data_IF_602548073939
#
_entry.id   IF_602548073939
#
_cell.length_a   1.000
_cell.length_b   1.000
_cell.length_c   1.000
_cell.angle_alpha   90.00
_cell.angle_beta   90.00
_cell.angle_gamma   90.00
#
_symmetry.space_group_name_H-M   'P 1'
#
loop_
_entity.id
_entity.type
_entity.pdbx_description
1 polymer ?
#
# COMPACT_ATOMS: atom_id res chain seq x y z
N UNK A 1 15.14 -0.75 9.11
CA UNK A 1 14.22 -2.48 9.52
C UNK A 1 15.25 -2.91 10.10
N UNK A 2 16.05 -2.96 11.62
CA UNK A 2 16.64 -3.45 12.04
C UNK A 2 17.85 -4.14 11.81
N UNK A 3 18.66 -5.16 12.22
CA UNK A 3 19.11 -5.50 11.69
C UNK A 3 18.81 -6.84 10.97
N UNK A 4 17.87 -7.41 10.77
CA UNK A 4 16.89 -8.56 10.68
C UNK A 4 16.74 -8.05 8.80
N UNK A 5 16.56 -7.00 8.51
CA UNK A 5 16.10 -6.46 7.12
C UNK A 5 14.68 -6.65 7.05
N UNK A 6 13.85 -6.45 8.52
CA UNK A 6 12.42 -6.95 8.96
C UNK A 6 11.79 -5.45 8.99
N UNK A 7 10.07 -5.73 9.27
CA UNK A 7 9.52 -4.65 9.86
C UNK A 7 8.19 -5.97 10.44
N UNK A 8 7.81 -5.98 11.36
CA UNK A 8 7.09 -7.00 11.58
C UNK A 8 5.61 -6.08 12.64
N UNK A 9 4.34 -6.38 11.70
CA UNK A 9 3.49 -6.05 12.58
C UNK A 9 2.96 -6.14 13.73
N UNK A 10 2.13 -5.27 14.35
CA UNK A 10 1.51 -5.40 16.07
C UNK A 10 0.68 -7.31 16.02
N UNK A 11 0.14 -7.46 14.50
CA UNK A 11 -0.27 -8.96 14.59
C UNK A 11 0.66 -10.23 14.21
N UNK A 12 1.78 -9.68 14.16
CA UNK A 12 3.11 -10.32 13.74
C UNK A 12 3.10 -10.94 12.23
N UNK A 13 2.73 -9.91 11.68
CA UNK A 13 2.78 -10.12 10.04
C UNK A 13 3.77 -9.53 9.64
N UNK A 14 5.34 -9.99 9.29
CA UNK A 14 6.37 -9.71 9.22
C UNK A 14 6.31 -9.32 7.60
N UNK A 15 7.63 -8.25 7.13
CA UNK A 15 7.37 -7.49 5.88
C UNK A 15 9.04 -7.17 5.85
N UNK A 16 9.77 -7.76 4.40
CA UNK A 16 11.03 -7.92 4.60
C UNK A 16 11.23 -6.62 3.70
N UNK A 17 12.16 -5.70 3.93
CA UNK A 17 12.28 -4.35 3.88
C UNK A 17 13.99 -3.81 3.90
N UNK A 18 14.73 -3.87 3.28
CA UNK A 18 16.16 -3.32 3.63
C UNK A 18 16.73 -2.57 4.53
N UNK A 19 17.42 -2.34 5.24
CA UNK A 19 18.24 -1.46 7.01
C UNK A 19 19.29 -0.87 6.03
N UNK A 20 19.47 -0.68 4.98
CA UNK A 20 20.78 0.02 4.13
C UNK A 20 19.90 0.92 3.19
N UNK A 21 20.13 2.25 3.88
CA UNK A 21 19.91 3.11 2.55
C UNK A 21 20.00 3.20 1.27
N UNK A 22 21.47 2.65 0.73
CA UNK A 22 21.52 2.48 -0.74
C UNK A 22 20.83 1.47 -1.68
N UNK A 23 20.38 0.60 -1.05
CA UNK A 23 19.37 -0.50 -1.05
C UNK A 23 17.77 -0.49 -1.83
N UNK A 24 17.73 -0.68 -2.62
CA UNK A 24 16.71 -0.50 -3.73
C UNK A 24 15.50 -1.24 -2.48
N UNK A 25 14.18 -0.81 -2.17
CA UNK A 25 13.60 -0.96 -1.25
C UNK A 25 11.86 -0.83 -1.53
N UNK A 26 11.64 -0.71 -2.92
CA UNK A 26 10.17 -0.34 -3.24
C UNK A 26 10.10 -0.61 -4.84
N UNK A 27 9.46 -0.88 -5.50
CA UNK A 27 9.38 -0.74 -7.52
C UNK A 27 7.65 -0.18 -7.57
N UNK A 28 8.06 0.43 -8.14
CA UNK A 28 7.25 1.95 -8.47
C UNK A 28 6.48 1.77 -10.17
N UNK A 29 5.37 2.25 -9.88
CA UNK A 29 4.29 2.00 -11.24
C UNK A 29 3.59 3.88 -11.30
N UNK A 30 3.56 4.38 -12.60
CA UNK A 30 3.03 5.22 -13.19
C UNK A 30 2.63 5.29 -14.22
N UNK A 31 1.46 6.45 -14.42
CA UNK A 31 1.24 7.11 -15.97
C UNK A 31 2.51 7.71 -16.59
N UNK A 32 3.42 8.24 -16.01
CA UNK A 32 4.84 9.00 -16.42
C UNK A 32 5.93 8.15 -16.75
N UNK A 33 6.72 8.78 -17.96
CA UNK A 33 7.14 8.48 -18.56
C UNK A 33 8.53 7.80 -18.31
N UNK A 34 8.85 7.98 -17.06
CA UNK A 34 10.09 7.76 -16.62
C UNK A 34 9.53 6.37 -15.32
N UNK A 35 8.44 5.88 -15.54
CA UNK A 35 8.00 4.43 -14.58
C UNK A 35 7.51 3.67 -15.39
N UNK A 36 7.80 2.28 -15.13
CA UNK A 36 6.70 1.68 -15.77
C UNK A 36 4.94 1.55 -15.58
N UNK A 37 4.04 1.48 -16.27
CA UNK A 37 2.81 1.47 -15.84
C UNK A 37 2.48 0.46 -15.15
N UNK A 38 2.97 -0.71 -15.52
CA UNK A 38 2.90 -1.87 -14.75
C UNK A 38 3.71 -2.79 -14.17
N UNK A 39 4.49 -3.50 -13.18
CA UNK A 39 5.14 -4.40 -13.11
C UNK A 39 4.32 -5.67 -12.33
N UNK A 40 4.91 -6.71 -12.68
CA UNK A 40 4.98 -8.23 -12.02
C UNK A 40 6.12 -9.29 -11.66
N UNK A 41 5.75 -9.32 -10.17
CA UNK A 41 6.30 -10.33 -9.54
C UNK A 41 6.10 -11.60 -10.01
N UNK A 42 6.85 -12.63 -9.70
CA UNK A 42 6.46 -13.95 -10.00
C UNK A 42 6.03 -14.31 -8.31
N UNK A 43 5.01 -15.08 -7.69
CA UNK A 43 4.82 -15.76 -6.70
C UNK A 43 4.95 -17.16 -6.84
N UNK A 44 4.76 -18.06 -5.84
CA UNK A 44 4.91 -19.38 -5.90
C UNK A 44 4.08 -20.26 -4.48
N UNK A 45 3.48 -21.16 -4.66
CA UNK A 45 2.70 -22.17 -3.66
C UNK A 45 1.22 -21.60 -3.22
N UNK A 46 0.62 -21.78 -2.52
CA UNK A 46 -0.72 -22.04 -1.99
C UNK A 46 -0.64 -20.44 -0.84
N UNK A 47 -1.71 -19.34 -0.67
CA UNK A 47 -2.03 -18.87 0.42
C UNK A 47 -3.41 -18.60 0.58
N UNK A 48 -4.21 -17.91 1.49
CA UNK A 48 -5.03 -17.17 2.20
C UNK A 48 -5.36 -16.21 2.08
N UNK A 49 -4.34 -15.66 2.38
CA UNK A 49 -3.71 -13.96 2.61
C UNK A 49 -2.32 -13.50 1.79
N UNK A 50 -2.68 -12.38 0.76
CA UNK A 50 -1.24 -11.52 0.61
C UNK A 50 -1.22 -10.50 1.14
N UNK A 51 -0.85 -10.24 2.48
CA UNK A 51 -0.29 -8.71 2.63
C UNK A 51 0.43 -7.54 2.59
N UNK A 52 0.51 -6.53 1.80
CA UNK A 52 1.04 -5.80 1.52
C UNK A 52 1.43 -4.64 1.83
N UNK A 53 3.24 -4.14 1.92
CA UNK A 53 3.40 -3.09 2.45
C UNK A 53 3.82 -1.98 1.19
N UNK A 54 2.84 -0.97 1.41
CA UNK A 54 2.37 -0.23 -0.37
C UNK A 54 2.83 1.27 0.03
N UNK A 55 3.45 2.16 -0.60
CA UNK A 55 3.50 3.11 -0.15
C UNK A 55 3.69 4.63 -1.46
N UNK A 56 2.93 5.66 -1.64
CA UNK A 56 3.33 6.35 -3.55
C UNK A 56 2.39 7.70 -3.17
N UNK A 57 2.14 8.44 -4.05
CA UNK A 57 1.56 9.85 -4.05
C UNK A 57 0.28 9.47 -4.34
N UNK A 58 -0.78 10.52 -4.51
CA UNK A 58 -2.03 10.68 -5.18
C UNK A 58 -2.35 12.05 -5.09
N UNK A 59 -3.13 12.86 -5.97
CA UNK A 59 -3.53 13.99 -5.76
C UNK A 59 -5.04 13.93 -5.49
N UNK A 60 -5.46 15.52 -4.56
CA UNK A 60 -7.03 14.94 -4.08
C UNK A 60 -7.80 14.93 -5.13
N UNK A 61 -7.92 15.63 -6.37
CA UNK A 61 -8.54 15.20 -7.36
C UNK A 61 -9.10 13.93 -7.86
N UNK A 62 -7.70 12.85 -7.77
CA UNK A 62 -7.90 11.53 -7.81
C UNK A 62 -8.72 10.68 -6.54
N UNK A 63 -9.69 11.41 -5.85
CA UNK A 63 -10.31 10.98 -5.04
C UNK A 63 -11.35 9.88 -5.58
N UNK A 64 -12.11 9.21 -4.82
CA UNK A 64 -12.88 7.89 -4.97
C UNK A 64 -13.21 7.55 -6.30
N UNK A 65 -11.75 7.78 -7.21
CA UNK A 65 -11.56 6.71 -8.56
C UNK A 65 -10.16 5.84 -8.11
N UNK A 66 -10.20 4.66 -9.17
CA UNK A 66 -9.66 3.90 -9.49
C UNK A 66 -8.23 4.35 -9.80
N UNK A 67 -7.54 4.55 -8.77
CA UNK A 67 -6.06 5.17 -8.34
C UNK A 67 -4.77 3.96 -9.42
N UNK A 68 -5.06 2.55 -9.06
CA UNK A 68 -4.57 1.62 -9.45
C UNK A 68 -4.99 0.58 -8.98
N UNK A 69 -4.56 -1.12 -9.17
CA UNK A 69 -5.39 -2.11 -9.16
C UNK A 69 -3.85 -2.95 -8.63
N UNK A 70 -4.18 -3.99 -7.89
CA UNK A 70 -3.31 -5.24 -7.32
C UNK A 70 -4.05 -6.22 -7.62
N UNK A 71 -2.95 -7.38 -8.70
CA UNK A 71 -3.70 -8.36 -9.23
C UNK A 71 -2.76 -9.68 -8.67
N UNK A 72 -2.95 -10.63 -8.25
CA UNK A 72 -2.65 -11.44 -7.39
C UNK A 72 -3.40 -12.71 -8.86
N UNK A 73 -2.70 -13.27 -9.74
CA UNK A 73 -2.64 -14.31 -10.61
C UNK A 73 -2.79 -15.88 -10.44
N UNK A 74 -3.43 -16.20 -10.60
CA UNK A 74 -3.17 -17.96 -10.21
C UNK A 74 -2.92 -18.54 -11.51
N UNK A 75 -2.72 -20.11 -11.50
CA UNK A 75 -1.84 -20.87 -12.62
C UNK A 75 -3.11 -21.65 -13.15
N UNK A 76 -4.43 -21.09 -12.96
CA UNK A 76 -5.42 -21.64 -13.24
C UNK A 76 -6.03 -20.73 -14.34
N UNK A 77 -5.34 -19.48 -14.82
CA UNK A 77 -5.55 -17.71 -15.30
C UNK A 77 -6.77 -17.78 -14.69
N UNK A 78 -7.39 -17.96 -13.72
CA UNK A 78 -8.25 -16.65 -12.76
C UNK A 78 -7.12 -15.86 -11.68
N UNK A 79 -7.83 -14.46 -11.30
CA UNK A 79 -7.13 -13.80 -10.38
C UNK A 79 -7.84 -13.55 -9.29
N UNK A 80 -7.44 -12.69 -8.17
CA UNK A 80 -7.33 -11.97 -7.06
C UNK A 80 -7.52 -10.39 -7.38
N UNK A 81 -8.20 -9.44 -7.00
CA UNK A 81 -7.94 -8.07 -7.70
C UNK A 81 -8.61 -7.09 -6.47
N UNK A 82 -7.24 -6.28 -5.93
CA UNK A 82 -7.54 -4.78 -5.03
C UNK A 82 -7.82 -3.86 -5.43
N UNK A 83 -8.36 -3.12 -5.66
CA UNK A 83 -8.29 -1.80 -6.20
C UNK A 83 -8.09 -0.46 -5.24
N UNK A 84 -6.83 0.22 -5.75
CA UNK A 84 -6.75 1.05 -4.94
C UNK A 84 -7.15 2.24 -4.80
N UNK A 85 -7.87 2.64 -3.96
CA UNK A 85 -9.03 3.96 -4.18
C UNK A 85 -8.79 5.00 -2.74
N UNK A 86 -8.95 6.04 -3.00
CA UNK A 86 -8.67 6.95 -1.82
C UNK A 86 -10.49 7.45 -1.67
N UNK A 87 -10.86 7.45 -0.25
CA UNK A 87 -10.07 7.23 1.07
C UNK A 87 -10.53 5.85 1.62
N UNK A 88 -10.27 4.53 0.49
CA UNK A 88 -10.77 3.33 0.85
C UNK A 88 -9.34 2.82 1.05
N UNK A 89 -8.82 2.29 0.29
CA UNK A 89 -7.50 1.39 0.54
C UNK A 89 -6.58 2.48 -0.32
N UNK A 90 -5.95 3.78 -0.53
CA UNK A 90 -5.06 4.10 -1.11
C UNK A 90 -4.91 5.77 -0.34
N UNK A 91 -4.02 5.70 0.37
CA UNK A 91 -3.45 6.86 1.04
C UNK A 91 -2.48 7.21 0.73
N UNK A 92 -1.78 8.94 0.71
CA UNK A 92 -0.99 9.29 -0.01
C UNK A 92 -0.08 9.20 1.18
N UNK A 93 1.45 8.88 0.81
CA UNK A 93 2.57 8.65 1.67
C UNK A 93 2.56 10.26 2.58
N UNK A 94 2.22 11.09 1.91
CA UNK A 94 2.88 12.47 2.90
C UNK A 94 1.72 13.01 3.73
N UNK A 95 0.70 12.62 3.70
CA UNK A 95 -0.45 13.07 4.52
C UNK A 95 -1.43 11.65 5.23
N UNK A 96 -2.56 12.00 6.04
CA UNK A 96 -3.44 11.13 6.28
C UNK A 96 -4.76 11.68 5.89
N UNK A 97 -5.96 10.88 5.28
CA UNK A 97 -7.10 11.24 5.08
C UNK A 97 -7.41 12.14 6.13
N UNK A 98 -8.07 13.53 5.01
CA UNK A 98 -9.28 14.54 5.77
C UNK A 98 -10.87 13.72 6.13
N UNK A 99 -11.02 13.45 7.33
CA UNK A 99 -12.38 12.94 7.88
C UNK A 99 -12.53 13.93 8.77
N UNK A 100 -14.12 14.08 8.50
CA UNK A 100 -14.80 14.98 8.92
C UNK A 100 -15.89 14.63 9.85
N UNK A 101 -17.13 13.48 9.48
CA UNK A 101 -17.68 12.99 9.66
C UNK A 101 -19.09 13.72 9.05
N UNK A 102 -18.90 14.14 8.12
CA UNK A 102 -19.72 14.85 6.97
C UNK A 102 -20.03 14.59 5.90
N UNK A 103 -19.47 15.65 4.92
CA UNK A 103 -18.90 15.62 3.52
C UNK A 103 -17.58 14.08 3.03
N UNK A 104 -16.83 13.97 4.37
CA UNK A 104 -15.77 13.58 4.28
C UNK A 104 -15.80 12.52 5.30
N UNK A 105 -16.47 11.07 5.27
CA UNK A 105 -16.96 10.39 6.05
C UNK A 105 -16.49 9.00 4.99
N UNK A 106 -15.67 7.79 5.74
CA UNK A 106 -15.05 6.84 5.64
C UNK A 106 -16.56 5.90 5.19
N UNK A 107 -16.23 4.92 4.47
CA UNK A 107 -17.29 3.57 4.36
C UNK A 107 -16.84 2.49 4.88
N UNK A 108 -15.78 2.34 5.26
CA UNK A 108 -14.74 1.36 5.25
C UNK A 108 -13.43 1.84 6.54
N UNK A 109 -13.56 0.86 7.22
CA UNK A 109 -12.00 1.31 8.04
C UNK A 109 -10.86 1.58 7.72
N UNK A 110 -10.15 2.32 7.87
CA UNK A 110 -8.57 3.27 7.45
C UNK A 110 -7.84 1.89 7.65
N UNK A 111 -7.22 1.14 6.45
CA UNK A 111 -6.10 0.58 6.34
C UNK A 111 -5.01 1.17 7.12
N UNK A 112 -3.72 0.03 8.12
CA UNK A 112 -3.18 -0.01 9.00
C UNK A 112 -1.88 0.62 8.02
N UNK A 113 -1.32 2.19 8.89
CA UNK A 113 -0.51 2.39 8.17
C UNK A 113 0.85 2.34 8.82
N UNK A 114 2.08 2.46 8.43
CA UNK A 114 3.69 2.35 8.89
C UNK A 114 4.33 3.57 8.78
N UNK A 115 4.47 4.43 9.69
CA UNK A 115 5.79 5.78 9.86
C UNK A 115 6.34 5.29 9.69
N UNK A 116 7.45 5.52 8.46
CA UNK A 116 8.45 5.21 7.69
C UNK A 116 9.87 5.78 8.60
N UNK A 117 9.62 7.10 9.23
CA UNK A 117 10.88 7.49 10.13
C UNK A 117 11.06 6.90 11.11
N UNK A 118 10.08 6.30 11.95
CA UNK A 118 9.76 5.76 13.26
C UNK A 118 9.54 4.44 13.56
N UNK A 119 9.21 3.86 12.49
CA UNK A 119 8.97 2.46 12.48
C UNK A 119 7.68 1.76 12.85
N UNK A 120 6.59 3.12 13.62
CA UNK A 120 5.37 2.14 14.31
C UNK A 120 4.66 2.44 13.50
N UNK A 121 3.22 1.35 13.81
CA UNK A 121 2.44 0.97 13.48
C UNK A 121 1.47 2.12 13.45
N UNK A 122 0.10 2.28 13.12
CA UNK A 122 -1.00 3.18 14.11
C UNK A 122 -2.31 2.94 12.97
N UNK A 123 -3.47 2.37 13.43
CA UNK A 123 -4.88 2.77 12.16
C UNK A 123 -5.54 3.78 12.27
N UNK A 124 -4.96 4.70 12.98
CA UNK A 124 -5.31 5.96 12.82
C UNK A 124 -3.87 6.98 13.36
N UNK A 125 -4.25 7.82 12.45
CA UNK A 125 -2.91 9.04 12.35
C UNK A 125 -3.64 10.28 13.42
N UNK A 126 -3.81 10.31 14.66
CA UNK A 126 -3.83 10.86 15.25
C UNK A 126 -2.76 11.61 15.87
N UNK A 127 -2.23 12.36 14.65
CA UNK A 127 -1.33 13.45 15.19
C UNK A 127 -1.58 14.65 15.79
N UNK A 128 -1.07 15.17 17.02
CA UNK A 128 -1.12 15.45 17.71
C UNK A 128 -1.15 17.54 17.60
N UNK A 129 -0.20 17.24 16.58
CA UNK A 129 0.86 18.27 15.90
C UNK A 129 1.03 18.08 14.55
N UNK A 130 0.44 18.43 13.40
CA UNK A 130 0.62 19.49 12.16
C UNK A 130 -0.71 19.62 11.57
N UNK A 131 0.11 20.92 10.99
CA UNK A 131 -1.10 21.93 10.20
C UNK A 131 -2.02 21.12 9.48
N UNK A 132 -3.25 21.97 10.21
CA UNK A 132 -4.36 21.56 9.41
C UNK A 132 -4.58 22.46 7.82
N UNK A 133 -3.83 22.27 7.21
CA UNK A 133 -3.42 22.94 5.35
C UNK A 133 -5.27 21.99 4.95
N UNK A 134 -5.60 22.14 3.87
CA UNK A 134 -6.80 21.74 3.07
C UNK A 134 -5.97 20.22 2.64
N UNK A 135 -6.55 19.00 3.22
CA UNK A 135 -5.76 18.15 2.32
C UNK A 135 -5.27 17.10 3.56
N UNK A 136 -5.51 17.16 4.60
CA UNK A 136 -5.42 16.45 5.69
C UNK A 136 -3.88 16.43 6.19
N UNK A 137 -3.81 15.61 7.44
CA UNK A 137 -2.49 15.97 8.39
C UNK A 137 -1.29 15.68 7.65
N UNK A 138 -0.20 16.59 7.71
CA UNK A 138 0.92 15.82 7.02
C UNK A 138 1.59 15.23 7.78
N UNK A 139 2.45 14.37 7.21
CA UNK A 139 3.29 13.26 7.75
C UNK A 139 4.84 13.68 7.63
N UNK A 140 5.73 13.74 8.91
CA UNK A 140 6.89 14.38 8.37
C UNK A 140 7.84 12.84 8.20
N UNK A 141 8.22 12.54 7.36
CA UNK A 141 9.19 11.13 6.77
C UNK A 141 8.36 10.46 6.28
N UNK A 142 6.88 10.39 5.77
CA UNK A 142 6.11 9.70 5.39
C UNK A 142 5.50 8.22 6.28
N UNK A 143 4.25 7.82 5.60
CA UNK A 143 3.68 6.42 5.56
C UNK A 143 3.50 5.75 4.09
N UNK A 144 3.45 4.46 4.95
CA UNK A 144 3.28 3.46 4.11
C UNK A 144 2.08 2.59 4.59
N UNK A 145 0.99 2.56 3.63
CA UNK A 145 -0.93 1.89 3.74
C UNK A 145 -0.26 0.07 3.83
N UNK A 146 -0.72 -0.84 4.73
CA UNK A 146 -0.60 -2.09 4.28
C UNK A 146 -2.17 -2.64 4.32
N UNK A 147 -2.12 -3.51 3.21
CA UNK A 147 -3.23 -3.68 2.71
C UNK A 147 -3.33 -5.41 2.66
N UNK A 148 -4.68 -6.35 2.48
CA UNK A 148 -4.64 -7.12 2.63
C UNK A 148 -5.43 -7.76 1.35
N UNK A 149 -5.02 -8.86 0.72
CA UNK A 149 -5.76 -9.65 -0.20
C UNK A 149 -6.46 -10.38 -0.07
N UNK A 150 -7.78 -11.11 0.17
CA UNK A 150 -8.08 -12.30 0.65
C UNK A 150 -7.74 -13.42 -0.86
N UNK A 151 -6.80 -14.31 -0.48
CA UNK A 151 -7.18 -15.54 -1.58
C UNK A 151 -7.35 -17.09 -2.03
N UNK A 152 -7.52 -17.41 -2.78
CA UNK A 152 -7.62 -19.01 -2.90
C UNK A 152 -6.87 -19.95 -2.30
N UNK A 153 -6.81 -20.57 -0.86
CA UNK A 153 -5.84 -21.49 -0.77
C UNK A 153 -5.84 -22.38 -1.72
N UNK A 154 -6.83 -23.30 -1.82
CA UNK A 154 -6.81 -24.12 -3.10
C UNK A 154 -6.17 -23.93 -4.48
N UNK A 155 -5.89 -22.73 -4.86
CA UNK A 155 -5.43 -22.14 -6.11
C UNK A 155 -3.89 -21.87 -6.08
N UNK A 156 -2.76 -22.24 -7.12
CA UNK A 156 -1.61 -22.06 -7.06
C UNK A 156 -1.12 -20.47 -7.40
N UNK A 157 -0.40 -20.11 -6.87
CA UNK A 157 0.03 -18.55 -7.15
C UNK A 157 1.10 -18.64 -8.01
N UNK A 158 0.74 -17.67 -9.41
CA UNK A 158 1.79 -17.42 -10.27
C UNK A 158 2.34 -16.19 -10.16
N UNK A 159 1.71 -14.94 -9.52
CA UNK A 159 2.53 -13.74 -9.60
C UNK A 159 1.74 -12.34 -9.04
N UNK A 160 2.36 -11.13 -8.52
CA UNK A 160 1.48 -10.18 -8.42
C UNK A 160 1.80 -9.55 -9.52
N UNK A 161 0.41 -8.40 -9.88
CA UNK A 161 0.71 -6.96 -10.48
C UNK A 161 0.27 -5.91 -10.15
N UNK A 162 0.92 -5.22 -9.95
CA UNK A 162 0.71 -3.51 -9.82
C UNK A 162 0.46 -2.63 -10.87
N UNK A 163 -0.78 -2.31 -10.51
CA UNK A 163 -0.68 -1.58 -12.48
C UNK A 163 -1.48 -0.07 -11.72
N UNK A 164 -0.60 1.22 -12.52
CA UNK A 164 -1.12 2.24 -12.13
C UNK A 164 -2.00 2.44 -13.36
N UNK A 165 -3.52 3.00 -13.12
CA UNK A 165 -4.43 3.49 -13.61
C UNK A 165 -4.61 5.16 -14.30
N UNK A 166 -4.40 6.06 -12.97
CA UNK A 166 -4.76 7.26 -13.09
C UNK A 166 -3.11 8.20 -13.81
N UNK A 167 -3.64 9.43 -13.94
CA UNK A 167 -2.15 10.23 -14.13
C UNK A 167 -1.98 11.03 -12.49
N UNK A 168 -1.35 11.41 -12.73
CA UNK A 168 -0.33 12.29 -11.31
C UNK A 168 -0.43 11.50 -9.82
N UNK A 169 -0.21 10.06 -9.78
CA UNK A 169 -0.31 8.96 -9.35
C UNK A 169 1.10 8.14 -9.59
N UNK A 170 1.78 7.75 -8.21
CA UNK A 170 2.78 7.03 -7.80
C UNK A 170 2.77 5.88 -7.05
N UNK A 171 2.08 4.97 -7.86
CA UNK A 171 2.10 3.31 -6.89
C UNK A 171 3.45 2.52 -6.95
N UNK A 172 3.89 2.21 -5.32
CA UNK A 172 4.95 1.56 -4.95
C UNK A 172 4.39 0.54 -4.11
N UNK A 173 5.23 -0.76 -5.23
CA UNK A 173 5.04 -2.01 -3.95
C UNK A 173 6.32 -1.96 -3.47
N UNK A 174 6.39 -2.11 -1.55
CA UNK A 174 7.69 -2.63 -0.82
C UNK A 174 7.54 -3.61 -0.45
N UNK A 175 6.77 -4.50 -0.10
CA UNK A 175 6.81 -5.80 0.11
C UNK A 175 5.55 -6.93 0.17
N UNK A 176 6.08 -7.62 0.30
CA UNK A 176 4.45 -8.53 -0.09
C UNK A 176 4.90 -10.23 0.95
N UNK A 177 4.14 -10.04 2.19
CA UNK A 177 3.85 -11.36 2.62
C UNK A 177 2.82 -12.28 2.71
N UNK A 178 3.06 -13.78 1.91
CA UNK A 178 1.87 -14.59 1.68
C UNK A 178 1.30 -15.44 3.50
N UNK A 179 0.48 -15.36 3.60
CA UNK A 179 -0.33 -16.04 4.70
C UNK A 179 -0.49 -18.17 3.53
N UNK A 180 0.05 -19.28 4.67
CA UNK A 180 0.12 -20.14 3.88
C UNK A 180 -0.34 -20.99 5.06
#
# INVERSE_FOLDING_TARGET
AGSKNEIITPQGIPFATPSNREEKNIAFTSQWDNYPRSISIPLAGKATHAYLLMAGSTYHMQSQIINGEVIVGYTDGTNSMLDLKNPETWCPIDRDYYVDGYAFSLTIPRPMRLELKTGKFFPDFNLSKSSTDYGGKSIDGGASTILDIPLSPSKQLKSITVKTLSNEVVIGLMSVSLLR
#
